data_IF_065093539148
#
_entry.id   IF_065093539148
#
_cell.length_a   1.000
_cell.length_b   1.000
_cell.length_c   1.000
_cell.angle_alpha   90.00
_cell.angle_beta   90.00
_cell.angle_gamma   90.00
#
_symmetry.space_group_name_H-M   'P 1'
#
loop_
_entity.id
_entity.type
_entity.pdbx_description
1 polymer ?
#
# COMPACT_ATOMS: atom_id res chain seq x y z
N UNK A 1 -1.89 -15.87 -3.65
CA UNK A 1 -2.07 -14.63 -3.75
C UNK A 1 -1.06 -13.98 -4.90
N UNK A 2 -2.07 -13.79 -6.17
CA UNK A 2 -0.61 -13.12 -7.12
C UNK A 2 -0.27 -12.04 -6.74
N UNK A 3 0.71 -11.87 -7.40
CA UNK A 3 1.38 -10.27 -6.86
C UNK A 3 0.80 -9.26 -7.66
N UNK A 4 0.30 -9.18 -8.21
CA UNK A 4 -0.77 -8.41 -9.29
C UNK A 4 -1.66 -7.95 -8.23
N UNK A 5 -2.76 -8.82 -7.96
CA UNK A 5 -3.40 -8.71 -6.83
C UNK A 5 -2.90 -7.37 -5.32
N UNK A 6 -1.76 -8.02 -4.84
CA UNK A 6 -1.13 -6.61 -4.25
C UNK A 6 -0.58 -5.92 -4.52
N UNK A 7 -0.38 -5.79 -5.72
CA UNK A 7 0.06 -3.75 -6.04
C UNK A 7 -1.71 -3.36 -6.49
N UNK A 8 -2.61 -3.98 -7.21
CA UNK A 8 -3.78 -3.24 -7.00
C UNK A 8 -4.04 -2.98 -5.68
N UNK A 9 -4.42 -3.39 -4.83
CA UNK A 9 -4.80 -3.32 -3.80
C UNK A 9 -3.74 -1.89 -3.05
N UNK A 10 -2.66 -1.80 -3.30
CA UNK A 10 -1.71 -1.07 -3.01
C UNK A 10 -2.36 0.11 -3.65
N UNK A 11 -2.73 0.42 -4.70
CA UNK A 11 -3.10 1.61 -5.78
C UNK A 11 -4.23 2.20 -5.22
N UNK A 12 -5.43 1.19 -4.61
CA UNK A 12 -6.62 1.39 -4.59
C UNK A 12 -6.86 2.47 -3.10
N UNK A 13 -5.62 2.11 -2.65
CA UNK A 13 -5.67 2.66 -0.97
C UNK A 13 -4.93 3.87 -1.26
N UNK A 14 -3.61 4.02 -2.40
CA UNK A 14 -3.26 5.21 -2.86
C UNK A 14 -4.13 6.46 -3.05
N UNK A 15 -4.57 6.31 -4.06
CA UNK A 15 -5.90 6.56 -4.30
C UNK A 15 -7.25 7.67 -3.73
N UNK A 16 -6.74 6.99 -2.73
CA UNK A 16 -7.91 7.17 -1.56
C UNK A 16 -7.08 8.75 -0.48
N UNK A 17 -6.08 8.91 -0.67
CA UNK A 17 -5.30 9.72 -0.13
C UNK A 17 -6.05 10.88 -0.73
N UNK A 18 -6.83 11.79 0.33
CA UNK A 18 -7.06 13.06 -0.10
C UNK A 18 -5.49 13.90 -0.33
N UNK A 19 -5.92 15.40 -1.09
CA UNK A 19 -4.96 16.13 -1.41
C UNK A 19 -4.39 16.95 -0.41
N UNK A 20 -3.15 16.91 -0.05
CA UNK A 20 -2.51 17.59 1.16
C UNK A 20 -2.08 16.56 2.40
N UNK A 21 -2.53 15.70 2.33
CA UNK A 21 -2.29 14.53 3.49
C UNK A 21 -1.35 13.41 2.78
N UNK A 22 -0.67 12.89 3.72
CA UNK A 22 0.47 12.11 3.24
C UNK A 22 0.16 10.65 4.41
N UNK A 23 0.71 9.62 3.57
CA UNK A 23 0.45 8.29 4.47
C UNK A 23 2.04 7.86 4.41
N UNK A 24 2.40 6.72 5.32
CA UNK A 24 3.45 6.09 5.37
C UNK A 24 3.49 4.80 4.69
N UNK A 25 4.20 3.82 3.86
CA UNK A 25 4.55 2.68 3.40
C UNK A 25 4.33 1.68 4.82
N UNK A 26 4.23 1.45 6.18
CA UNK A 26 4.02 0.78 6.98
C UNK A 26 2.52 0.91 7.40
N UNK A 27 1.98 1.90 7.45
CA UNK A 27 0.22 2.21 7.15
C UNK A 27 -0.41 1.63 5.78
N UNK A 28 0.41 1.57 5.12
CA UNK A 28 -0.66 1.31 3.91
C UNK A 28 -0.17 -0.02 3.63
N UNK A 29 0.37 -0.77 4.43
CA UNK A 29 1.00 -2.15 4.44
C UNK A 29 0.37 -2.78 5.66
N UNK A 30 -0.03 -2.21 6.56
CA UNK A 30 -1.01 -2.63 8.17
C UNK A 30 -2.54 -2.55 7.17
N UNK A 31 -2.81 -1.68 6.37
CA UNK A 31 -4.09 -1.60 6.10
C UNK A 31 -4.76 -2.77 5.17
N UNK A 32 -3.51 -3.49 4.25
CA UNK A 32 -3.75 -5.06 3.24
C UNK A 32 -3.46 -5.90 4.40
N UNK A 33 -3.48 -5.82 5.64
CA UNK A 33 -2.88 -7.26 6.56
C UNK A 33 -2.04 -7.99 6.50
N UNK A 34 -0.62 -7.04 5.54
CA UNK A 34 0.42 -7.53 5.43
C UNK A 34 1.51 -7.35 6.46
N UNK A 35 1.55 -7.84 7.37
CA UNK A 35 2.37 -7.60 8.91
C UNK A 35 3.83 -7.23 8.62
N UNK A 36 4.54 -7.38 7.64
CA UNK A 36 5.77 -7.00 7.32
C UNK A 36 6.42 -6.25 6.02
N UNK A 37 5.66 -5.88 5.07
CA UNK A 37 5.86 -5.69 3.97
C UNK A 37 5.89 -4.18 3.48
N UNK A 38 5.96 -3.25 4.43
CA UNK A 38 6.24 -1.83 4.38
C UNK A 38 7.44 -1.42 2.83
N UNK A 39 8.60 -2.48 2.75
CA UNK A 39 9.77 -2.68 1.36
C UNK A 39 8.77 -2.95 0.72
N UNK A 40 8.14 -3.71 0.46
CA UNK A 40 6.93 -4.30 -0.89
C UNK A 40 6.26 -3.31 -1.23
N UNK A 41 5.81 -2.12 -0.48
CA UNK A 41 4.72 -0.80 -1.18
C UNK A 41 5.65 0.17 -1.84
N UNK A 42 7.14 0.01 -1.38
CA UNK A 42 8.04 1.10 -1.75
C UNK A 42 8.63 0.08 -3.29
N UNK A 43 8.41 -0.89 -3.35
CA UNK A 43 8.69 -1.92 -4.90
C UNK A 43 7.39 -1.41 -5.92
N UNK A 44 5.92 -1.28 -5.34
CA UNK A 44 5.19 -1.15 -5.79
C UNK A 44 4.66 0.11 -6.77
N UNK A 45 5.36 1.25 -5.68
CA UNK A 45 4.87 2.38 -6.33
C UNK A 45 6.01 2.86 -7.15
#
# INVERSE_FOLDING_TARGET
>A
MDKKDLYQRIFDIVKQIPAGKVTTYGHIARAIGVGMSARMVGWAL
#
